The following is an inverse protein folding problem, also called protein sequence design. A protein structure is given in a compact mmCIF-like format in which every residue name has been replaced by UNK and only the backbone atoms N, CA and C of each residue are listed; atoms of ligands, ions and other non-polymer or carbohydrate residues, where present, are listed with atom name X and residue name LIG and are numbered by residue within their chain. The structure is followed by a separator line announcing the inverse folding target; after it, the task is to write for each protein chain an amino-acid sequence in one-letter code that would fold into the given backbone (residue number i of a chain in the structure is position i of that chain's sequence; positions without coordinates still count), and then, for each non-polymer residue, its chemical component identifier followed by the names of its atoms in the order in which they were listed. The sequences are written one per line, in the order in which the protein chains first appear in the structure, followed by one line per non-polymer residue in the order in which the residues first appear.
data_IF_367184587535
#
_entry.id   IF_367184587535
#
_cell.length_a   1.000
_cell.length_b   1.000
_cell.length_c   1.000
_cell.angle_alpha   90.00
_cell.angle_beta   90.00
_cell.angle_gamma   90.00
#
_symmetry.space_group_name_H-M   'P 1'
#
loop_
_entity.id
_entity.type
_entity.pdbx_description
1 polymer ?
#
# COMPACT_ATOMS: atom_id res chain seq x y z
N UNK A 1 3.89 32.33 36.41
CA UNK A 1 3.24 32.25 35.38
C UNK A 1 3.09 32.19 33.74
N UNK A 2 3.09 32.12 32.92
CA UNK A 2 3.03 31.77 31.34
C UNK A 2 4.23 32.25 30.93
N UNK A 3 5.11 31.58 30.25
CA UNK A 3 5.95 31.96 28.98
C UNK A 3 5.23 31.24 28.15
N UNK A 4 5.63 31.85 27.02
CA UNK A 4 4.72 31.69 25.45
C UNK A 4 4.91 30.19 24.66
N UNK A 5 4.02 30.23 23.76
CA UNK A 5 4.10 29.26 22.52
C UNK A 5 5.28 29.84 21.35
N UNK A 6 5.85 29.00 20.89
CA UNK A 6 6.02 28.87 19.27
C UNK A 6 7.44 28.20 19.60
N UNK A 7 7.54 27.26 18.30
CA UNK A 7 8.12 26.90 17.26
C UNK A 7 7.97 25.52 16.64
N UNK A 8 6.44 25.93 16.05
CA UNK A 8 6.26 25.01 15.09
C UNK A 8 7.18 24.76 13.81
N UNK A 9 7.96 24.21 13.66
CA UNK A 9 8.83 23.28 12.31
C UNK A 9 7.93 22.48 12.03
N UNK A 10 7.50 23.04 10.94
CA UNK A 10 6.50 22.62 9.79
C UNK A 10 7.19 21.14 9.48
N UNK A 11 6.98 19.74 9.44
CA UNK A 11 7.17 18.86 8.21
C UNK A 11 5.93 18.00 7.91
N UNK A 12 5.37 18.58 6.32
CA UNK A 12 4.38 17.83 5.56
C UNK A 12 4.88 16.92 5.07
N UNK A 13 4.48 15.22 5.17
CA UNK A 13 2.87 14.32 4.65
C UNK A 13 3.34 13.19 5.47
N UNK A 14 1.69 13.21 5.75
CA UNK A 14 1.19 11.91 6.28
C UNK A 14 1.58 11.97 8.23
N UNK A 15 0.12 12.34 8.69
CA UNK A 15 0.82 12.03 9.85
C UNK A 15 0.94 12.99 10.85
N UNK A 16 0.30 13.82 11.43
CA UNK A 16 0.47 14.93 12.23
C UNK A 16 0.81 14.75 13.64
N UNK A 17 1.66 13.54 13.95
CA UNK A 17 1.83 13.29 15.70
C UNK A 17 1.11 14.69 16.75
N UNK A 18 0.58 14.04 17.95
CA UNK A 18 0.50 15.26 18.81
C UNK A 18 0.33 13.94 20.61
N UNK A 19 1.50 14.40 20.73
CA UNK A 19 1.81 13.14 22.23
C UNK A 19 1.12 14.24 23.68
N UNK A 20 0.16 13.79 24.36
CA UNK A 20 -0.49 15.02 25.53
C UNK A 20 0.05 13.46 26.97
N UNK A 21 0.62 14.64 27.43
CA UNK A 21 1.41 14.15 29.31
C UNK A 21 0.10 13.29 30.12
N UNK A 22 -1.03 13.06 29.99
CA UNK A 22 -1.50 11.75 30.94
C UNK A 22 -1.91 10.62 31.08
N UNK A 23 -1.20 10.54 32.14
CA UNK A 23 -1.04 8.64 32.58
C UNK A 23 -2.17 8.00 32.78
N UNK A 24 -1.82 6.79 32.24
CA UNK A 24 -2.76 5.16 33.18
C UNK A 24 -3.92 5.05 31.84
N UNK A 25 -3.95 4.79 31.43
CA UNK A 25 -4.89 3.84 29.82
C UNK A 25 -5.70 4.27 29.37
N UNK A 26 -5.57 4.64 28.56
CA UNK A 26 -6.43 5.51 27.46
C UNK A 26 -5.61 5.23 26.28
N UNK A 27 -4.99 3.89 25.35
CA UNK A 27 -5.67 3.60 24.45
C UNK A 27 -6.69 4.16 24.00
N UNK A 28 -7.16 5.10 23.87
CA UNK A 28 -8.88 5.59 23.80
C UNK A 28 -9.03 4.66 22.41
N UNK A 29 -10.22 3.90 22.16
CA UNK A 29 -11.01 3.37 21.45
C UNK A 29 -11.01 4.72 20.56
N UNK A 30 -11.00 5.79 21.15
CA UNK A 30 -10.67 6.84 19.69
C UNK A 30 -9.20 6.24 19.10
N UNK A 31 -8.67 5.49 18.27
CA UNK A 31 -8.74 5.49 16.75
C UNK A 31 -9.67 6.38 16.23
N UNK A 32 -9.94 7.52 16.24
CA UNK A 32 -10.67 8.30 15.55
C UNK A 32 -10.56 8.45 14.38
N UNK A 33 -10.94 7.30 13.82
CA UNK A 33 -11.25 7.91 12.56
C UNK A 33 -11.93 8.97 12.13
N UNK A 34 -11.70 9.67 12.08
CA UNK A 34 -12.31 10.95 11.74
C UNK A 34 -12.72 10.55 10.17
N UNK A 35 -13.37 10.32 9.57
CA UNK A 35 -13.84 9.94 8.17
C UNK A 35 -13.57 11.04 7.26
N UNK A 36 -12.67 11.55 7.10
CA UNK A 36 -11.81 12.03 5.48
C UNK A 36 -12.66 11.05 4.14
N UNK A 37 -13.27 12.18 3.37
CA UNK A 37 -13.82 11.22 2.16
C UNK A 37 -13.51 9.74 1.40
N UNK A 38 -12.67 9.61 2.16
CA UNK A 38 -12.24 7.56 1.67
C UNK A 38 -12.65 6.65 2.47
N UNK A 39 -13.30 7.17 3.74
CA UNK A 39 -13.55 5.61 4.35
C UNK A 39 -14.81 5.76 4.87
N UNK A 40 -15.92 5.38 4.28
CA UNK A 40 -17.41 5.44 4.95
C UNK A 40 -17.39 4.38 5.99
N UNK A 41 -16.71 3.07 6.53
CA UNK A 41 -16.84 1.99 7.39
C UNK A 41 -15.61 2.75 8.48
N UNK A 42 -16.89 2.14 9.38
CA UNK A 42 -16.38 1.91 11.01
C UNK A 42 -15.37 0.27 10.99
N UNK A 43 -14.22 0.89 11.57
CA UNK A 43 -13.07 -0.37 11.24
C UNK A 43 -12.86 -1.19 12.95
N UNK A 44 -13.40 -2.56 13.63
CA UNK A 44 -13.05 -2.13 14.81
C UNK A 44 -11.37 -2.65 15.31
N UNK A 45 -11.49 -1.64 16.14
CA UNK A 45 -9.77 -1.74 16.78
C UNK A 45 -9.16 -2.71 16.59
N UNK A 46 -9.54 -4.18 16.96
CA UNK A 46 -9.57 -5.16 17.18
C UNK A 46 -8.76 -6.02 16.09
N UNK A 47 -9.58 -4.97 14.73
CA UNK A 47 -9.85 -5.44 13.40
C UNK A 47 -8.83 -4.69 12.33
N UNK A 48 -8.24 -3.24 12.96
CA UNK A 48 -7.28 -2.87 12.52
C UNK A 48 -5.84 -3.18 12.68
N UNK A 49 -5.24 -3.30 11.68
CA UNK A 49 -3.66 -2.96 11.77
C UNK A 49 -2.98 -2.21 12.56
N UNK A 50 -2.93 -1.05 12.11
CA UNK A 50 -2.52 0.14 13.14
C UNK A 50 -2.40 0.16 14.45
N UNK A 51 -3.60 -0.18 14.94
CA UNK A 51 -4.16 -0.30 16.53
C UNK A 51 -3.14 -1.53 17.03
N UNK A 52 -3.38 -2.93 16.13
CA UNK A 52 -2.30 -3.70 16.36
C UNK A 52 -0.90 -3.39 16.38
N UNK A 53 -0.58 -2.67 15.73
CA UNK A 53 1.11 -1.83 15.39
C UNK A 53 1.27 -1.39 16.56
N UNK A 54 0.35 -0.36 16.61
CA UNK A 54 0.70 0.41 18.26
C UNK A 54 1.29 0.01 19.48
N UNK A 55 -0.40 -1.04 19.98
CA UNK A 55 0.12 -1.81 20.56
C UNK A 55 1.30 -2.49 20.84
N UNK A 56 1.50 -3.27 19.75
CA UNK A 56 2.78 -4.38 19.82
C UNK A 56 4.31 -3.60 19.90
N UNK A 57 4.33 -2.42 19.51
CA UNK A 57 5.59 -1.28 20.07
C UNK A 57 5.12 -1.05 21.24
N UNK A 58 4.44 -0.42 22.00
CA UNK A 58 4.27 0.26 23.37
C UNK A 58 4.73 -1.06 23.83
N UNK A 59 4.52 -2.41 24.12
CA UNK A 59 4.43 -3.51 24.60
C UNK A 59 5.39 -4.08 24.45
N UNK A 60 6.44 -4.24 23.57
CA UNK A 60 8.16 -4.00 22.65
C UNK A 60 9.10 -2.97 23.76
N UNK A 61 8.91 -1.79 23.45
CA UNK A 61 9.50 -0.55 23.88
C UNK A 61 9.53 -0.25 25.56
N UNK A 62 8.66 -1.04 26.14
CA UNK A 62 8.22 -1.00 27.89
C UNK A 62 7.48 0.70 28.08
N UNK A 63 7.01 1.27 27.06
CA UNK A 63 6.57 2.90 26.80
C UNK A 63 5.06 2.51 27.43
N UNK A 64 4.88 3.37 28.95
CA UNK A 64 3.77 3.18 29.43
C UNK A 64 2.91 4.15 29.69
N UNK A 65 3.22 5.23 28.69
CA UNK A 65 2.09 6.47 27.97
C UNK A 65 1.43 5.40 26.96
N UNK A 66 0.34 6.71 26.80
CA UNK A 66 -0.70 6.49 26.29
C UNK A 66 -0.20 7.35 24.43
N UNK A 67 -1.09 6.52 23.69
CA UNK A 67 -0.71 7.14 22.04
C UNK A 67 -2.11 7.69 21.38
N UNK A 68 -2.34 8.85 20.49
CA UNK A 68 -3.30 9.06 19.87
C UNK A 68 -2.79 8.81 18.34
N UNK A 69 -3.54 7.78 17.30
CA UNK A 69 -2.95 7.62 16.25
C UNK A 69 -3.71 8.23 15.25
N UNK A 70 -3.45 9.30 14.20
CA UNK A 70 -4.48 10.00 13.56
C UNK A 70 -4.16 9.06 12.18
N UNK A 71 -5.15 8.39 11.67
CA UNK A 71 -5.02 8.16 9.83
C UNK A 71 -5.54 9.07 8.66
N UNK A 72 -5.04 9.50 8.31
CA UNK A 72 -5.54 10.41 6.93
C UNK A 72 -5.44 9.76 5.53
N UNK A 73 -6.24 9.18 5.07
CA UNK A 73 -6.30 7.97 4.24
C UNK A 73 -6.21 8.50 2.85
N UNK A 74 -5.26 8.05 2.12
CA UNK A 74 -5.64 8.51 0.34
C UNK A 74 -5.18 7.25 -0.28
N UNK A 75 -5.60 6.31 -0.18
CA UNK A 75 -5.29 4.88 -0.59
C UNK A 75 -6.88 4.02 -0.03
N UNK A 76 -7.75 3.79 -1.07
CA UNK A 76 -8.93 3.32 -0.68
C UNK A 76 -8.97 2.30 -0.07
N UNK A 77 -10.49 1.71 0.77
CA UNK A 77 -9.81 0.58 1.62
C UNK A 77 -10.69 -0.74 0.64
N UNK A 78 -9.66 -1.64 0.61
CA UNK A 78 -10.19 -2.61 0.34
C UNK A 78 -9.44 -3.19 -1.00
N UNK A 79 -8.67 -2.01 -1.76
CA UNK A 79 -8.31 -2.01 -3.52
C UNK A 79 -7.10 -2.73 -3.35
N UNK A 80 -6.47 -3.44 -3.15
CA UNK A 80 -6.15 -4.41 -3.11
C UNK A 80 -4.36 -3.78 -2.92
N UNK A 81 -4.27 -2.83 -2.30
CA UNK A 81 -2.66 -1.60 -2.54
C UNK A 81 -2.10 -1.73 -1.22
N UNK A 82 -2.43 -2.29 -0.35
CA UNK A 82 -2.08 -2.71 0.59
C UNK A 82 -2.05 -1.29 1.88
N UNK A 83 -3.27 -0.63 1.52
CA UNK A 83 -3.44 0.93 2.37
C UNK A 83 -3.25 0.04 4.23
N UNK A 84 -3.84 -0.64 4.68
CA UNK A 84 -4.27 -1.62 5.70
C UNK A 84 -2.23 -1.67 6.39
N UNK A 85 -1.91 -2.67 5.68
CA UNK A 85 -0.01 -2.97 6.04
C UNK A 85 0.52 -1.76 5.67
N UNK A 86 0.44 -0.64 5.07
CA UNK A 86 1.18 0.84 5.14
C UNK A 86 0.88 1.48 6.61
N UNK A 87 -0.36 1.46 6.97
CA UNK A 87 -0.72 2.30 8.08
C UNK A 87 0.01 1.74 8.92
N UNK A 88 0.24 0.07 9.53
CA UNK A 88 0.91 -0.55 10.41
C UNK A 88 2.11 -0.14 10.69
N UNK A 89 2.50 -0.28 9.35
CA UNK A 89 4.24 -0.08 9.12
C UNK A 89 4.70 1.90 9.55
N UNK A 90 3.58 2.39 9.29
CA UNK A 90 3.79 3.74 9.33
C UNK A 90 3.98 4.26 10.80
N UNK A 91 2.89 3.40 11.57
CA UNK A 91 2.63 3.36 12.85
C UNK A 91 3.88 2.96 13.52
N UNK A 92 4.92 1.85 13.14
CA UNK A 92 5.97 1.16 13.92
C UNK A 92 6.90 2.63 13.85
N UNK A 93 7.39 2.91 12.73
CA UNK A 93 8.15 3.84 12.08
C UNK A 93 7.83 5.16 12.75
N UNK A 94 6.57 5.69 12.89
CA UNK A 94 6.43 6.92 13.76
C UNK A 94 6.51 6.79 15.04
N UNK A 95 6.26 5.91 15.82
CA UNK A 95 6.27 5.61 17.33
C UNK A 95 7.74 5.47 17.16
N UNK A 96 9.28 4.74 16.96
CA UNK A 96 10.26 4.66 16.64
C UNK A 96 10.80 5.86 16.28
N UNK A 97 10.53 6.57 16.24
CA UNK A 97 11.10 7.88 15.91
C UNK A 97 10.72 9.32 16.91
N UNK A 98 9.21 8.88 16.99
CA UNK A 98 8.97 10.05 18.10
C UNK A 98 8.88 9.75 19.68
N UNK A 99 9.26 8.52 20.08
CA UNK A 99 9.86 8.50 21.50
C UNK A 99 11.51 7.90 21.27
N UNK A 100 12.04 7.93 19.82
CA UNK A 100 13.51 8.00 19.94
C UNK A 100 14.01 6.56 20.83
N UNK A 101 13.13 5.30 20.01
CA UNK A 101 13.05 4.09 21.05
C UNK A 101 14.98 3.52 19.85
N UNK A 102 14.93 3.87 18.82
CA UNK A 102 16.27 3.26 18.53
C UNK A 102 16.11 1.77 17.81
N UNK A 103 14.83 1.01 17.73
CA UNK A 103 14.87 0.04 17.48
C UNK A 103 15.53 0.03 15.57
N UNK A 104 15.63 -1.18 15.39
CA UNK A 104 16.63 -1.23 13.52
C UNK A 104 15.26 -1.35 12.53
N UNK A 105 15.50 -1.38 12.00
CA UNK A 105 14.62 -1.48 10.74
C UNK A 105 14.03 -3.08 10.51
N UNK A 106 15.31 -4.02 11.04
CA UNK A 106 15.13 -5.40 11.29
C UNK A 106 14.31 -6.04 12.88
N UNK A 107 14.72 -5.09 13.55
CA UNK A 107 13.43 -5.15 14.72
C UNK A 107 11.87 -4.78 14.28
N UNK A 108 12.21 -3.89 13.39
CA UNK A 108 10.72 -3.18 12.59
C UNK A 108 10.21 -4.13 11.94
N UNK A 109 10.54 -4.93 11.04
CA UNK A 109 10.12 -5.89 10.29
C UNK A 109 9.80 -7.35 10.98
N UNK A 110 10.89 -7.68 12.54
CA UNK A 110 10.13 -8.70 12.89
C UNK A 110 8.84 -8.12 14.02
N UNK A 111 8.28 -7.45 14.42
CA UNK A 111 7.23 -6.54 14.65
C UNK A 111 6.20 -6.76 13.80
N UNK A 112 6.15 -6.09 12.79
CA UNK A 112 5.81 -5.56 10.95
C UNK A 112 5.08 -7.67 10.57
N UNK A 113 5.95 -8.41 10.96
CA UNK A 113 5.46 -9.96 10.13
C UNK A 113 4.68 -10.23 11.47
N UNK A 114 4.61 -9.81 13.03
CA UNK A 114 3.44 -10.22 13.64
C UNK A 114 1.99 -9.88 14.03
N UNK A 115 2.60 -8.65 12.89
CA UNK A 115 1.23 -7.47 12.78
C UNK A 115 0.14 -8.22 11.21
N UNK A 116 0.68 -8.82 10.32
CA UNK A 116 0.29 -9.26 8.93
C UNK A 116 1.29 -9.31 7.87
N UNK A 117 1.26 -10.48 7.06
CA UNK A 117 2.75 -10.72 5.97
C UNK A 117 2.88 -9.87 5.05
N UNK A 118 2.23 -8.69 4.90
CA UNK A 118 2.61 -7.70 3.90
C UNK A 118 3.53 -6.18 4.48
N UNK A 119 3.02 -6.39 6.14
CA UNK A 119 3.69 -5.22 6.90
C UNK A 119 5.12 -4.87 6.76
N UNK A 120 6.02 -5.53 6.39
CA UNK A 120 6.88 -5.63 6.18
C UNK A 120 8.17 -5.65 5.24
N UNK A 121 7.01 -5.31 4.34
CA UNK A 121 7.28 -4.73 2.60
C UNK A 121 7.64 -3.15 2.92
N UNK A 122 6.10 -2.94 3.76
CA UNK A 122 6.18 -1.17 4.07
C UNK A 122 6.98 -0.20 4.75
N UNK A 123 7.98 -1.35 5.58
CA UNK A 123 9.00 -0.57 6.66
C UNK A 123 10.32 -0.47 5.68
N UNK A 124 10.39 -0.89 4.88
CA UNK A 124 11.21 -0.80 3.95
C UNK A 124 11.00 0.15 2.57
N UNK A 125 10.08 0.20 1.83
CA UNK A 125 9.43 0.68 0.78
C UNK A 125 10.20 0.44 -0.41
N UNK A 126 10.14 1.41 -1.51
CA UNK A 126 10.47 0.65 -3.04
C UNK A 126 10.14 -0.29 -3.36
N UNK A 127 10.86 -0.71 -4.00
CA UNK A 127 10.57 -1.90 -5.23
C UNK A 127 11.58 -3.10 -4.25
N UNK A 128 10.76 -3.90 -4.21
CA UNK A 128 11.04 -5.72 -3.62
C UNK A 128 10.02 -7.02 -4.39
N UNK A 129 11.29 -8.27 -3.93
CA UNK A 129 11.26 -9.13 -4.63
C UNK A 129 10.95 -10.13 -3.47
N UNK A 130 9.30 -10.12 -3.38
CA UNK A 130 8.65 -11.14 -1.88
C UNK A 130 8.85 -12.48 -2.72
N UNK A 131 8.95 -13.61 -1.49
CA UNK A 131 8.69 -14.93 -1.95
C UNK A 131 8.57 -15.33 -0.02
N UNK A 132 7.71 -16.83 -0.56
CA UNK A 132 7.08 -17.65 0.72
C UNK A 132 5.51 -17.19 0.78
N UNK A 133 5.10 -16.31 1.53
CA UNK A 133 3.48 -15.83 1.50
C UNK A 133 3.65 -14.69 1.25
N UNK A 134 4.44 -13.56 1.38
CA UNK A 134 5.47 -12.74 1.17
C UNK A 134 5.78 -11.86 2.47
N UNK A 135 6.45 -12.67 3.18
CA UNK A 135 7.32 -12.39 4.28
C UNK A 135 8.80 -11.78 3.95
N UNK A 136 9.06 -12.85 2.96
CA UNK A 136 10.22 -12.57 2.85
C UNK A 136 10.92 -11.58 1.95
N UNK A 137 11.06 -10.28 2.25
CA UNK A 137 11.08 -9.39 0.60
C UNK A 137 12.64 -8.82 0.99
N UNK A 138 12.85 -8.93 -0.25
CA UNK A 138 14.26 -8.63 -0.84
C UNK A 138 14.09 -7.26 -1.26
N UNK A 139 14.77 -5.88 -1.48
CA UNK A 139 14.93 -5.31 -1.99
C UNK A 139 15.32 -5.31 -3.50
N UNK A 140 14.97 -4.74 -4.44
CA UNK A 140 15.51 -4.89 -5.52
C UNK A 140 16.04 -3.32 -5.99
N UNK A 141 17.56 -3.53 -6.59
CA UNK A 141 18.04 -2.10 -7.08
C UNK A 141 18.79 -2.56 -7.78
N UNK A 142 19.24 -1.56 -8.51
CA UNK A 142 18.68 -0.81 -9.00
C UNK A 142 16.68 -0.43 -9.69
N UNK A 143 16.09 0.08 -9.97
CA UNK A 143 14.89 -0.04 -10.20
C UNK A 143 14.51 1.50 -10.93
N UNK A 144 13.64 1.34 -12.43
CA UNK A 144 13.01 2.53 -13.02
C UNK A 144 12.31 2.88 -11.60
N UNK A 145 11.65 4.74 -12.50
CA UNK A 145 10.47 5.33 -11.79
C UNK A 145 9.77 5.21 -13.13
N UNK A 146 8.78 5.35 -13.15
CA UNK A 146 7.30 5.36 -13.86
C UNK A 146 6.16 6.28 -13.84
N UNK A 147 5.29 6.61 -14.68
CA UNK A 147 4.16 6.59 -13.71
C UNK A 147 3.06 5.76 -13.41
N UNK A 148 2.07 5.58 -12.91
CA UNK A 148 0.89 4.61 -13.09
C UNK A 148 -0.49 5.31 -12.93
N UNK A 149 -1.33 5.01 -13.28
CA UNK A 149 -2.87 5.13 -13.89
C UNK A 149 -3.51 4.12 -12.79
N UNK A 150 -4.52 4.38 -12.18
CA UNK A 150 -5.37 3.29 -10.96
C UNK A 150 -6.75 3.61 -11.41
N UNK A 151 -7.47 2.81 -11.55
CA UNK A 151 -8.64 3.00 -11.93
C UNK A 151 -9.53 1.64 -10.53
N UNK A 152 -10.26 2.82 -9.48
CA UNK A 152 -10.69 2.15 -8.59
C UNK A 152 -12.64 1.76 -9.01
N UNK A 153 -12.62 0.94 -9.35
CA UNK A 153 -14.48 0.60 -9.51
C UNK A 153 -15.55 0.84 -8.46
N UNK A 154 -14.82 1.28 -7.04
CA UNK A 154 -15.90 1.21 -6.30
C UNK A 154 -16.47 0.27 -5.48
N UNK A 155 -16.36 -1.01 -5.72
CA UNK A 155 -16.40 -1.93 -4.77
C UNK A 155 -15.38 -2.91 -4.38
N UNK A 156 -15.42 -3.47 -3.47
CA UNK A 156 -14.38 -4.31 -2.68
C UNK A 156 -14.30 -5.47 -3.39
N UNK A 157 -13.16 -6.43 -3.26
CA UNK A 157 -12.99 -7.78 -3.17
C UNK A 157 -12.03 -8.59 -1.94
N UNK A 158 -13.09 -9.35 -1.35
CA UNK A 158 -12.01 -10.11 -0.37
C UNK A 158 -10.81 -10.90 -0.89
N UNK A 159 -10.12 -10.18 0.13
CA UNK A 159 -8.73 -11.40 -0.06
C UNK A 159 -9.25 -12.30 0.31
N UNK A 160 -9.48 -12.65 1.31
CA UNK A 160 -9.87 -14.16 1.67
C UNK A 160 -10.53 -15.26 1.01
N UNK A 161 -12.02 -14.54 0.60
CA UNK A 161 -12.73 -15.07 -1.02
C UNK A 161 -12.09 -15.32 -1.86
N UNK A 162 -10.54 -14.34 -2.32
CA UNK A 162 -9.94 -14.51 -3.99
C UNK A 162 -8.93 -15.73 -3.66
N UNK A 163 -8.71 -16.11 -1.95
CA UNK A 163 -7.56 -17.04 -2.09
C UNK A 163 -8.44 -18.15 -1.72
N UNK A 164 -9.62 -17.99 -1.17
CA UNK A 164 -10.30 -19.82 -0.89
C UNK A 164 -10.72 -20.54 -2.32
N UNK A 165 -11.37 -19.40 -3.42
CA UNK A 165 -11.49 -19.40 -4.95
C UNK A 165 -10.34 -19.70 -5.86
N UNK A 166 -9.18 -19.09 -5.64
CA UNK A 166 -7.78 -19.74 -6.77
C UNK A 166 -7.73 -20.64 -6.96
N UNK A 167 -7.72 -21.08 -8.51
CA UNK A 167 -7.52 -22.56 -8.70
C UNK A 167 -6.23 -23.03 -8.07
N UNK A 168 -5.87 -23.69 -7.32
CA UNK A 168 -4.62 -24.39 -6.69
C UNK A 168 -4.20 -25.22 -7.56
N UNK A 169 -4.43 -26.20 -8.83
CA UNK A 169 -4.03 -26.56 -9.82
C UNK A 169 -3.30 -26.21 -10.62
N UNK A 170 -3.28 -24.81 -10.79
CA UNK A 170 -2.62 -23.95 -11.74
C UNK A 170 -1.17 -23.61 -11.25
N UNK A 171 -1.22 -23.73 -9.29
CA UNK A 171 0.30 -23.88 -8.82
C UNK A 171 1.24 -24.34 -8.93
N UNK A 172 1.28 -25.53 -9.88
CA UNK A 172 2.57 -26.60 -10.32
C UNK A 172 3.24 -25.91 -11.77
N UNK A 173 2.39 -24.75 -12.35
CA UNK A 173 3.07 -24.24 -13.42
C UNK A 173 4.67 -23.34 -12.90
N UNK A 174 5.58 -24.04 -13.50
CA UNK A 174 7.20 -23.79 -13.33
C UNK A 174 7.19 -22.01 -13.79
N UNK A 175 6.56 -21.12 -12.60
CA UNK A 175 6.96 -19.94 -12.77
C UNK A 175 8.12 -18.83 -12.18
N UNK A 176 9.21 -19.84 -11.82
CA UNK A 176 10.52 -19.47 -11.96
C UNK A 176 11.19 -18.61 -13.25
N UNK A 177 10.77 -18.97 -14.43
CA UNK A 177 11.11 -18.26 -15.56
C UNK A 177 10.57 -16.73 -15.40
N UNK A 178 8.87 -16.31 -15.18
CA UNK A 178 8.47 -15.04 -15.17
C UNK A 178 9.12 -14.09 -14.12
N UNK A 179 9.54 -14.74 -12.85
CA UNK A 179 9.82 -13.46 -11.86
C UNK A 179 11.42 -13.34 -12.58
N UNK A 180 12.36 -14.28 -12.78
CA UNK A 180 13.72 -14.02 -13.53
C UNK A 180 13.92 -12.89 -14.59
N UNK A 181 12.82 -12.54 -15.28
CA UNK A 181 12.61 -12.34 -16.45
C UNK A 181 12.26 -10.58 -16.21
N UNK A 182 11.24 -10.70 -15.11
CA UNK A 182 10.81 -9.57 -14.33
C UNK A 182 12.05 -8.60 -13.67
N UNK A 183 12.65 -9.47 -13.15
CA UNK A 183 13.83 -8.98 -12.19
C UNK A 183 14.49 -8.36 -13.14
N UNK A 184 15.06 -9.17 -14.33
CA UNK A 184 16.50 -8.35 -15.36
C UNK A 184 15.33 -7.32 -15.86
N UNK A 185 14.17 -7.16 -16.04
CA UNK A 185 13.75 -6.05 -17.17
C UNK A 185 13.67 -5.04 -15.66
N UNK A 186 13.26 -4.96 -14.84
CA UNK A 186 13.62 -4.03 -13.61
C UNK A 186 14.87 -3.66 -13.67
N UNK A 187 16.25 -4.36 -13.35
CA UNK A 187 17.49 -4.23 -13.32
C UNK A 187 18.13 -3.26 -14.20
N UNK A 188 18.00 -3.90 -15.77
CA UNK A 188 18.06 -2.97 -16.73
C UNK A 188 16.78 -1.59 -16.94
N UNK A 189 16.26 -1.57 -15.99
CA UNK A 189 15.11 -0.11 -16.06
C UNK A 189 14.15 -0.19 -17.42
N UNK A 190 13.87 -1.14 -18.06
CA UNK A 190 13.23 -1.62 -19.42
C UNK A 190 11.60 -1.21 -18.38
N UNK A 191 11.07 -0.25 -18.89
CA UNK A 191 9.59 -0.30 -18.52
C UNK A 191 8.94 -0.81 -19.37
N UNK A 192 9.20 -0.81 -20.79
CA UNK A 192 8.39 -1.78 -21.60
C UNK A 192 8.16 -2.85 -21.86
N UNK A 193 9.59 -3.54 -20.63
CA UNK A 193 9.81 -4.70 -20.67
C UNK A 193 8.76 -5.17 -19.49
N UNK A 194 9.12 -4.19 -18.63
CA UNK A 194 8.27 -4.40 -17.12
C UNK A 194 6.75 -4.34 -17.67
N UNK A 195 6.45 -3.66 -18.49
CA UNK A 195 4.97 -3.72 -18.80
C UNK A 195 4.72 -4.84 -19.36
N UNK A 196 5.29 -5.36 -20.42
CA UNK A 196 5.20 -6.67 -21.23
C UNK A 196 4.90 -7.69 -20.33
N UNK A 197 5.60 -7.86 -19.31
CA UNK A 197 5.42 -9.13 -18.05
C UNK A 197 5.03 -8.93 -17.05
N UNK A 198 3.73 -8.12 -17.06
CA UNK A 198 2.92 -8.15 -15.77
C UNK A 198 2.28 -8.90 -16.13
N UNK A 199 1.71 -9.85 -14.69
CA UNK A 199 1.28 -11.18 -15.16
C UNK A 199 0.76 -10.78 -13.40
N UNK A 200 -0.77 -11.64 -13.02
CA UNK A 200 -1.28 -11.68 -11.73
C UNK A 200 -2.55 -12.85 -12.03
N UNK A 201 -2.38 -13.79 -11.40
CA UNK A 201 -3.00 -14.59 -11.08
C UNK A 201 -4.44 -15.05 -11.11
N UNK A 202 -4.34 -13.88 -9.74
CA UNK A 202 -6.22 -13.68 -9.49
C UNK A 202 -6.88 -13.20 -10.90
N UNK A 203 -6.30 -12.24 -11.82
CA UNK A 203 -7.07 -11.74 -13.16
C UNK A 203 -8.21 -13.52 -13.57
N UNK A 204 -7.50 -15.01 -13.92
CA UNK A 204 -8.50 -15.37 -14.22
C UNK A 204 -9.47 -15.24 -13.39
N UNK A 205 -9.46 -15.92 -12.30
CA UNK A 205 -10.52 -15.57 -11.05
C UNK A 205 -11.58 -14.81 -11.13
N UNK A 206 -10.73 -13.81 -11.27
CA UNK A 206 -11.86 -12.24 -11.16
C UNK A 206 -12.25 -12.38 -13.20
N UNK A 207 -11.90 -12.65 -14.01
CA UNK A 207 -12.58 -12.22 -15.21
C UNK A 207 -13.35 -13.75 -15.44
N UNK A 208 -13.46 -14.52 -14.63
CA UNK A 208 -14.55 -16.25 -14.52
C UNK A 208 -16.21 -15.12 -13.65
N UNK A 209 -15.55 -14.73 -12.47
CA UNK A 209 -16.81 -14.14 -11.42
C UNK A 209 -16.98 -12.54 -11.58
N UNK A 210 -16.42 -12.02 -12.52
CA UNK A 210 -16.87 -10.50 -12.59
C UNK A 210 -16.35 -9.83 -14.51
N UNK A 211 -17.51 -10.90 -14.97
CA UNK A 211 -17.44 -10.52 -16.67
C UNK A 211 -17.35 -9.63 -16.91
N UNK A 212 -16.62 -9.11 -18.10
CA UNK A 212 -16.14 -8.22 -18.78
C UNK A 212 -15.46 -6.73 -17.76
N UNK A 213 -15.52 -6.56 -16.55
CA UNK A 213 -15.25 -5.76 -15.56
C UNK A 213 -13.65 -5.43 -15.93
N UNK A 214 -12.44 -6.34 -15.74
CA UNK A 214 -11.05 -6.36 -15.92
C UNK A 214 -11.08 -6.07 -17.41
N UNK A 215 -11.64 -6.32 -18.20
CA UNK A 215 -11.43 -6.04 -19.89
C UNK A 215 -11.51 -4.79 -20.16
N UNK A 216 -13.03 -4.48 -19.79
CA UNK A 216 -13.18 -2.77 -19.82
C UNK A 216 -12.42 -2.31 -19.05
N UNK A 217 -11.84 -2.48 -17.67
CA UNK A 217 -10.80 -1.44 -17.15
C UNK A 217 -9.98 -1.37 -17.58
N UNK A 218 -9.12 -2.25 -18.36
CA UNK A 218 -7.76 -2.27 -19.02
C UNK A 218 -7.76 -1.85 -20.08
N UNK A 219 -9.05 -1.63 -21.51
CA UNK A 219 -9.46 -0.79 -22.11
C UNK A 219 -9.30 0.67 -22.47
N UNK A 220 -9.79 1.10 -20.92
CA UNK A 220 -10.12 2.62 -20.49
C UNK A 220 -8.55 2.63 -20.30
N UNK A 221 -7.19 2.54 -19.54
CA UNK A 221 -6.19 2.22 -19.02
C UNK A 221 -5.52 2.20 -20.60
N UNK A 222 -5.76 1.18 -21.14
CA UNK A 222 -4.88 1.42 -22.63
C UNK A 222 -5.43 2.45 -23.25
N UNK A 223 -6.53 2.96 -23.69
CA UNK A 223 -6.74 3.98 -24.06
C UNK A 223 -6.63 5.43 -23.92
N UNK A 224 -6.27 5.48 -22.45
CA UNK A 224 -5.27 6.32 -21.75
C UNK A 224 -4.31 6.36 -22.28
N UNK A 225 -3.38 5.21 -22.58
CA UNK A 225 -1.69 5.67 -23.00
C UNK A 225 -1.10 4.82 -21.94
N UNK A 226 -1.95 3.56 -21.30
CA UNK A 226 -1.04 3.02 -20.86
C UNK A 226 -0.06 2.02 -21.87
N UNK A 227 1.39 1.13 -21.46
CA UNK A 227 1.65 0.41 -22.33
C UNK A 227 1.75 -0.81 -21.48
N UNK A 228 0.93 -1.19 -20.65
CA UNK A 228 0.84 -2.37 -19.73
C UNK A 228 -0.21 -2.31 -18.63
N UNK A 229 -1.17 -3.10 -18.57
CA UNK A 229 -2.11 -2.84 -17.79
C UNK A 229 -2.44 -4.01 -16.78
N UNK A 230 -2.67 -4.24 -15.06
CA UNK A 230 -2.79 -5.18 -14.45
C UNK A 230 -3.54 -4.84 -13.21
N UNK A 231 -4.27 -5.71 -12.71
CA UNK A 231 -4.96 -5.51 -11.73
C UNK A 231 -4.31 -5.81 -10.20
N UNK A 232 -4.04 -5.68 -9.09
CA UNK A 232 -3.34 -4.68 -7.77
C UNK A 232 -3.87 -6.51 -6.82
N UNK A 233 -3.13 -7.13 -7.22
CA UNK A 233 -3.39 -8.04 -5.64
C UNK A 233 -4.02 -8.95 -6.10
N UNK A 234 -5.79 -9.08 -5.15
CA UNK A 234 -6.03 -9.31 -5.16
C UNK A 234 -7.74 -8.87 -5.57
N UNK A 235 -7.10 -7.46 -6.38
CA UNK A 235 -8.25 -6.81 -6.51
C UNK A 235 -9.27 -5.57 -5.93
N UNK A 236 -10.28 -4.82 -6.61
CA UNK A 236 -10.34 -4.96 -7.56
C UNK A 236 -9.90 -3.52 -8.35
N UNK A 237 -8.39 -2.87 -7.81
CA UNK A 237 -8.65 -2.03 -8.33
C UNK A 237 -7.06 -2.04 -9.61
N UNK A 238 -7.20 -1.86 -10.88
CA UNK A 238 -6.77 -2.09 -11.74
C UNK A 238 -5.67 -0.84 -12.19
N UNK A 239 -4.32 -0.83 -12.51
CA UNK A 239 -3.15 0.08 -12.90
C UNK A 239 -2.46 0.35 -14.11
N UNK A 240 -2.35 0.67 -14.64
CA UNK A 240 -1.62 1.29 -16.18
C UNK A 240 -0.69 1.70 -15.85
N UNK A 241 0.65 1.26 -16.62
CA UNK A 241 2.18 1.83 -16.43
C UNK A 241 2.14 3.27 -17.64
N UNK A 242 2.70 3.87 -17.22
CA UNK A 242 3.01 5.08 -18.55
C UNK A 242 4.43 5.53 -17.95
N UNK A 243 5.09 5.32 -19.30
CA UNK A 243 6.63 6.07 -19.28
C UNK A 243 6.56 7.44 -19.09
N UNK A 244 5.78 8.59 -19.50
CA UNK A 244 6.51 10.26 -19.55
C UNK A 244 4.94 10.71 -18.70
N UNK A 245 5.68 11.92 -17.79
CA UNK A 245 4.97 12.56 -17.08
C UNK A 245 3.60 13.37 -17.85
N UNK A 246 3.90 13.81 -19.11
CA UNK A 246 2.98 14.57 -19.86
C UNK A 246 1.96 13.83 -20.39
N UNK A 247 2.27 12.67 -20.43
CA UNK A 247 1.18 11.47 -21.34
C UNK A 247 0.27 10.98 -20.23
N UNK A 248 1.16 10.73 -18.88
CA UNK A 248 0.48 10.61 -17.45
C UNK A 248 -0.90 11.24 -17.17
N UNK A 249 -0.67 12.48 -17.50
CA UNK A 249 -1.09 13.48 -17.03
C UNK A 249 -2.80 13.83 -18.03
N UNK A 250 -2.00 13.56 -19.32
CA UNK A 250 -2.97 13.28 -20.23
C UNK A 250 -3.91 12.21 -20.16
N UNK A 251 -3.23 11.11 -20.08
CA UNK A 251 -4.36 9.73 -19.95
C UNK A 251 -5.59 9.94 -18.20
N UNK A 252 -4.52 10.70 -17.51
CA UNK A 252 -5.57 10.84 -16.22
C UNK A 252 -6.87 12.10 -16.64
N UNK A 253 -6.42 12.99 -17.56
CA UNK A 253 -8.18 13.91 -17.86
C UNK A 253 -8.71 13.34 -18.94
N UNK A 254 -8.33 12.21 -19.69
CA UNK A 254 -8.98 11.27 -20.74
C UNK A 254 -9.61 10.59 -19.79
N UNK A 255 -9.39 9.49 -18.52
CA UNK A 255 -9.90 9.05 -18.36
C UNK A 255 -11.19 9.53 -16.84
N UNK A 256 -10.89 10.37 -16.73
CA UNK A 256 -11.64 11.21 -16.03
C UNK A 256 -12.94 12.08 -16.49
N UNK A 257 -12.90 12.28 -18.11
CA UNK A 257 -13.90 12.73 -18.54
C UNK A 257 -14.69 11.51 -19.18
N UNK A 258 -14.66 10.16 -19.27
CA UNK A 258 -15.04 9.30 -19.73
C UNK A 258 -15.65 7.99 -19.04
N UNK A 259 -15.33 8.28 -17.39
CA UNK A 259 -15.46 6.83 -16.23
C UNK A 259 -16.32 8.10 -15.44
N UNK A 260 -17.27 7.31 -14.47
CA UNK A 260 -17.35 8.15 -12.89
C UNK A 260 -16.71 6.98 -12.10
N UNK A 261 -16.27 6.21 -11.97
CA UNK A 261 -14.76 5.83 -11.42
C UNK A 261 -13.46 6.52 -10.45
N UNK A 262 -13.21 6.30 -9.88
CA UNK A 262 -12.70 7.12 -9.20
C UNK A 262 -10.96 6.31 -9.47
N UNK A 263 -10.42 7.56 -9.78
CA UNK A 263 -9.37 7.61 -10.74
C UNK A 263 -7.71 8.03 -10.39
N UNK A 264 -7.17 7.25 -9.77
CA UNK A 264 -5.65 7.82 -9.00
C UNK A 264 -4.80 8.11 -10.25
N UNK A 265 -3.58 9.12 -9.93
CA UNK A 265 -2.33 9.30 -10.71
C UNK A 265 -1.18 9.43 -9.78
N UNK A 266 0.03 8.08 -9.86
CA UNK A 266 0.70 8.13 -9.12
C UNK A 266 2.15 7.77 -9.58
N UNK A 267 3.44 8.23 -9.17
CA UNK A 267 4.80 8.14 -9.59
C UNK A 267 5.49 7.48 -8.58
N UNK A 268 5.92 5.94 -9.05
CA UNK A 268 6.75 5.03 -8.29
C UNK A 268 7.63 5.52 -7.81
N UNK A 269 8.14 5.53 -6.49
CA UNK A 269 9.39 6.16 -6.03
C UNK A 269 10.92 5.37 -5.64
N UNK A 270 11.52 5.63 -5.89
CA UNK A 270 13.05 5.18 -5.94
C UNK A 270 13.46 4.67 -4.45
N UNK A 271 12.67 3.85 -3.82
CA UNK A 271 13.51 3.31 -2.14
C UNK A 271 13.60 4.50 -1.29
N UNK A 272 13.29 6.04 -1.42
CA UNK A 272 13.93 6.80 -0.21
C UNK A 272 12.71 7.70 -0.07
N UNK A 273 12.26 7.15 0.42
CA UNK A 273 11.17 7.85 1.55
C UNK A 273 12.24 9.32 2.06
N UNK A 274 12.01 10.31 2.01
CA UNK A 274 13.29 11.49 2.20
C UNK A 274 11.91 12.65 2.31
#
# INVERSE_FOLDING_TARGET
SRVNSATTSRINSATTSRVNSATTSRINSATTSRINSATTTYIKPSENLAYKAALLFLKSSGIKKGVEVYLEKNIPVGSGLGGGSSNAASVLLGLNKLWKVGFTRDNLKMMALKIGMDVPFFIDGGMAYATGRGERVRKVSPHPSFWVLLIDPGFPISTKWAYDNIDNSLLLTKNHSYAKIMLNAIKKRSIKKIAGFLFNRFEELINKEYPNFLENTKCKLADAGAIGTLMTGSGPVVFGIVEGRRDAYRGLERIRSTTKEKVYLAKTIGGSWR
#
